data_IF_510781458682
#
_entry.id   IF_510781458682
#
_cell.length_a   1.000
_cell.length_b   1.000
_cell.length_c   1.000
_cell.angle_alpha   90.00
_cell.angle_beta   90.00
_cell.angle_gamma   90.00
#
_symmetry.space_group_name_H-M   'P 1'
#
loop_
_entity.id
_entity.type
_entity.pdbx_description
1 polymer ?
#
# COMPACT_ATOMS: atom_id res chain seq x y z
N UNK A 1 33.02 -1.28 60.49
CA UNK A 1 31.77 -1.76 61.10
C UNK A 1 30.99 -2.44 59.91
N UNK A 2 31.48 -3.82 59.84
CA UNK A 2 30.42 -4.80 58.48
C UNK A 2 29.31 -5.27 59.14
N UNK A 3 28.31 -5.09 58.28
CA UNK A 3 26.98 -5.72 58.26
C UNK A 3 26.53 -5.90 57.09
N UNK A 4 26.39 -6.88 56.07
CA UNK A 4 25.26 -7.47 55.54
C UNK A 4 24.39 -7.47 55.03
N UNK A 5 24.31 -7.75 54.08
CA UNK A 5 23.57 -9.16 53.58
C UNK A 5 22.21 -9.04 52.98
N UNK A 6 21.76 -10.05 52.17
CA UNK A 6 20.17 -10.20 51.60
C UNK A 6 19.89 -9.32 50.37
N UNK A 7 20.32 -10.36 49.01
CA UNK A 7 19.76 -11.33 48.15
C UNK A 7 18.17 -11.47 48.21
N UNK A 8 17.69 -11.72 47.24
CA UNK A 8 17.02 -12.07 46.99
C UNK A 8 16.56 -12.09 45.01
N UNK A 9 17.25 -13.23 44.30
CA UNK A 9 16.84 -13.32 42.74
C UNK A 9 15.83 -14.11 42.36
N UNK A 10 14.73 -14.06 41.71
CA UNK A 10 14.08 -14.86 40.95
C UNK A 10 12.48 -14.02 40.86
N UNK A 11 12.29 -14.04 39.25
CA UNK A 11 11.18 -15.17 38.43
C UNK A 11 11.43 -14.43 36.62
N UNK A 12 12.20 -15.50 36.38
CA UNK A 12 12.07 -15.72 34.98
C UNK A 12 10.70 -16.69 35.18
N UNK A 13 9.59 -15.81 34.32
CA UNK A 13 8.17 -16.96 34.21
C UNK A 13 7.91 -16.34 32.33
N UNK A 14 8.21 -17.75 31.51
CA UNK A 14 8.26 -18.15 30.69
C UNK A 14 6.61 -18.19 30.47
N UNK A 15 5.59 -17.63 29.37
CA UNK A 15 4.45 -17.90 28.99
C UNK A 15 4.01 -17.97 27.70
N UNK A 16 4.99 -18.83 27.19
CA UNK A 16 4.24 -19.29 25.39
C UNK A 16 2.75 -19.40 25.07
N UNK A 17 1.98 -18.69 24.43
CA UNK A 17 0.68 -18.74 23.79
C UNK A 17 0.69 -19.36 22.43
N UNK A 18 0.72 -20.53 21.73
CA UNK A 18 0.65 -20.68 20.32
C UNK A 18 -1.52 -21.42 20.56
N UNK A 19 -2.65 -20.05 20.01
CA UNK A 19 -3.50 -20.83 20.13
C UNK A 19 -3.80 -20.96 18.89
N UNK A 20 -3.69 -22.03 18.11
CA UNK A 20 -4.17 -22.80 16.83
C UNK A 20 -5.56 -22.87 16.40
N UNK A 21 -6.19 -22.32 15.63
CA UNK A 21 -7.21 -22.89 14.78
C UNK A 21 -7.38 -22.48 13.37
N UNK A 22 -6.89 -23.37 12.76
CA UNK A 22 -7.45 -23.20 10.92
C UNK A 22 -8.67 -24.11 11.10
N UNK A 23 -9.63 -23.67 10.94
CA UNK A 23 -10.82 -23.91 10.19
C UNK A 23 -10.85 -24.66 8.81
N UNK A 24 -11.03 -25.90 8.32
CA UNK A 24 -10.99 -26.23 7.01
C UNK A 24 -12.51 -26.53 6.84
N UNK A 25 -12.61 -25.76 5.33
CA UNK A 25 -13.71 -25.88 5.05
C UNK A 25 -13.83 -27.32 4.01
N UNK A 26 -14.40 -27.89 3.75
CA UNK A 26 -14.62 -29.52 3.16
C UNK A 26 -15.34 -29.16 1.71
N UNK A 27 -14.55 -30.17 1.04
CA UNK A 27 -14.89 -30.29 -0.17
C UNK A 27 -16.33 -30.84 -0.46
N UNK A 28 -17.62 -30.14 -1.15
CA UNK A 28 -18.77 -30.18 -1.74
C UNK A 28 -18.45 -30.88 -3.22
N UNK A 29 -18.99 -32.35 -3.52
CA UNK A 29 -18.87 -32.87 -4.93
C UNK A 29 -20.41 -32.06 -5.59
N UNK A 30 -19.93 -31.99 -6.90
CA UNK A 30 -21.30 -32.24 -7.72
C UNK A 30 -20.52 -32.76 -9.20
N UNK A 31 -21.15 -33.80 -9.59
CA UNK A 31 -20.93 -34.44 -10.55
C UNK A 31 -21.53 -33.63 -11.72
N UNK A 32 -20.88 -33.63 -12.75
CA UNK A 32 -21.68 -33.68 -13.99
C UNK A 32 -21.03 -34.62 -15.54
N UNK A 33 -21.80 -35.25 -16.27
CA UNK A 33 -21.69 -36.34 -16.51
C UNK A 33 -20.45 -36.56 -17.78
N UNK A 34 -19.90 -37.97 -17.94
CA UNK A 34 -19.54 -38.41 -19.33
C UNK A 34 -19.24 -38.18 -20.53
N UNK A 35 -18.76 -37.42 -21.53
CA UNK A 35 -18.91 -37.92 -22.86
C UNK A 35 -17.75 -38.64 -23.45
N UNK A 36 -17.92 -40.03 -23.82
CA UNK A 36 -17.21 -40.41 -24.66
C UNK A 36 -16.13 -40.26 -26.03
N UNK A 37 -15.48 -40.96 -25.73
CA UNK A 37 -14.48 -41.77 -27.40
C UNK A 37 -13.87 -40.51 -28.05
N UNK A 38 -12.94 -40.37 -28.30
CA UNK A 38 -12.18 -40.72 -29.50
C UNK A 38 -10.85 -40.33 -29.52
N UNK A 39 -10.16 -41.80 -29.83
CA UNK A 39 -8.88 -42.47 -29.76
C UNK A 39 -8.00 -41.61 -30.94
N UNK A 40 -7.12 -40.85 -31.27
CA UNK A 40 -5.80 -40.98 -31.91
C UNK A 40 -4.49 -39.73 -31.33
N UNK A 41 -3.26 -40.99 -31.08
CA UNK A 41 -2.10 -40.68 -31.14
C UNK A 41 -1.35 -40.59 -31.73
N UNK A 42 0.18 -39.91 -32.11
CA UNK A 42 0.93 -39.18 -31.47
C UNK A 42 1.32 -37.81 -31.94
N UNK A 43 2.22 -36.57 -31.21
CA UNK A 43 3.04 -35.78 -31.89
C UNK A 43 4.72 -36.42 -32.07
N UNK A 44 5.49 -36.18 -32.97
CA UNK A 44 6.03 -35.24 -33.23
C UNK A 44 6.63 -34.78 -34.65
N UNK A 45 6.46 -33.46 -34.29
CA UNK A 45 7.52 -32.03 -35.76
C UNK A 45 7.65 -30.97 -35.41
N UNK A 46 9.16 -31.31 -34.85
CA UNK A 46 10.32 -29.68 -34.48
C UNK A 46 10.67 -29.68 -36.39
N UNK A 47 10.40 -28.27 -36.80
CA UNK A 47 10.47 -27.85 -37.63
C UNK A 47 11.85 -26.08 -37.26
N UNK A 48 12.78 -26.42 -36.88
CA UNK A 48 13.35 -25.23 -36.97
C UNK A 48 13.59 -24.28 -38.77
N UNK A 49 13.20 -23.24 -38.48
CA UNK A 49 13.47 -22.18 -39.22
C UNK A 49 13.37 -20.54 -38.76
N UNK A 50 14.33 -19.86 -38.66
CA UNK A 50 14.46 -18.61 -38.40
C UNK A 50 14.40 -17.50 -39.29
N UNK A 51 14.33 -16.16 -39.38
CA UNK A 51 13.75 -15.07 -38.21
C UNK A 51 13.44 -13.71 -38.95
N UNK A 52 13.28 -12.52 -37.77
CA UNK A 52 12.66 -11.53 -38.32
C UNK A 52 10.74 -10.64 -37.87
N UNK A 53 11.10 -9.77 -37.37
CA UNK A 53 9.76 -9.18 -36.52
C UNK A 53 9.13 -8.37 -37.58
N UNK A 54 7.89 -7.55 -37.45
CA UNK A 54 7.68 -7.22 -36.59
C UNK A 54 5.56 -7.02 -36.74
N UNK A 55 4.46 -6.45 -35.64
CA UNK A 55 3.74 -5.47 -35.68
C UNK A 55 2.57 -6.97 -35.87
N UNK A 56 1.68 -6.72 -34.58
CA UNK A 56 0.21 -7.56 -34.41
C UNK A 56 -0.43 -6.27 -33.37
N UNK A 57 -1.34 -5.48 -33.57
CA UNK A 57 -1.83 -4.01 -33.05
C UNK A 57 -2.52 -4.60 -31.99
N UNK A 58 -2.16 -3.91 -30.57
CA UNK A 58 -2.54 -3.11 -30.10
C UNK A 58 -4.10 -2.92 -29.64
N UNK A 59 -5.12 -3.47 -29.54
CA UNK A 59 -6.39 -3.80 -28.87
C UNK A 59 -7.00 -2.27 -28.84
N UNK A 60 -8.27 -1.41 -29.15
CA UNK A 60 -8.20 0.21 -29.08
C UNK A 60 -8.95 -0.22 -27.85
N UNK A 61 -8.24 -0.32 -26.74
CA UNK A 61 -9.02 0.03 -25.20
C UNK A 61 -8.36 0.65 -24.05
N UNK A 62 -8.89 2.16 -24.38
CA UNK A 62 -9.04 3.22 -23.24
C UNK A 62 -7.88 3.77 -22.97
N UNK A 63 -6.56 2.97 -23.34
CA UNK A 63 -5.02 3.19 -22.59
C UNK A 63 -3.92 4.36 -23.50
N UNK A 64 -4.79 4.73 -24.38
CA UNK A 64 -4.05 5.57 -25.70
C UNK A 64 -3.55 7.04 -25.34
N UNK A 65 -4.27 7.81 -24.09
CA UNK A 65 -4.25 8.93 -23.92
C UNK A 65 -3.31 9.55 -22.38
N UNK A 66 -2.39 8.65 -21.63
CA UNK A 66 -1.32 9.06 -20.97
C UNK A 66 -0.01 8.64 -21.22
N UNK A 67 0.73 9.47 -22.18
CA UNK A 67 2.16 9.04 -21.71
C UNK A 67 2.82 9.26 -20.71
N UNK A 68 3.38 8.03 -20.11
CA UNK A 68 4.11 7.68 -18.51
C UNK A 68 4.37 9.09 -18.27
N UNK A 69 5.23 9.85 -19.37
CA UNK A 69 6.69 10.99 -18.63
C UNK A 69 5.35 12.06 -18.32
N UNK A 70 3.95 12.35 -19.54
CA UNK A 70 3.18 13.14 -18.81
C UNK A 70 2.50 13.25 -17.81
N UNK A 71 2.27 11.58 -17.40
CA UNK A 71 1.85 11.47 -15.81
C UNK A 71 2.63 11.91 -15.04
N UNK A 72 3.95 11.15 -14.65
CA UNK A 72 5.13 11.75 -14.33
C UNK A 72 4.97 13.29 -13.87
N UNK A 73 5.34 14.33 -15.07
CA UNK A 73 4.89 16.18 -14.67
C UNK A 73 3.88 16.02 -13.67
N UNK A 74 2.67 15.99 -14.50
CA UNK A 74 1.42 16.16 -13.60
C UNK A 74 1.46 15.68 -12.34
N UNK A 75 2.20 14.64 -11.79
CA UNK A 75 2.28 13.98 -10.57
C UNK A 75 2.73 14.74 -9.97
N UNK A 76 4.08 15.09 -10.40
CA UNK A 76 4.84 16.00 -9.61
C UNK A 76 4.50 17.41 -9.12
N UNK A 77 3.52 17.47 -9.83
CA UNK A 77 2.94 19.22 -9.76
C UNK A 77 2.12 18.99 -8.88
N UNK A 78 1.27 18.07 -9.03
CA UNK A 78 0.01 17.76 -7.97
C UNK A 78 0.37 17.35 -6.75
N UNK A 79 1.64 16.80 -6.43
CA UNK A 79 2.35 16.45 -5.58
C UNK A 79 2.77 17.36 -4.74
N UNK A 80 3.17 18.75 -5.22
CA UNK A 80 3.81 19.82 -4.76
C UNK A 80 2.75 20.31 -4.12
N UNK A 81 1.87 20.60 -5.25
CA UNK A 81 0.29 21.63 -4.76
C UNK A 81 -0.21 20.85 -3.69
N UNK A 82 -0.24 19.63 -3.13
CA UNK A 82 -0.76 18.86 -2.05
C UNK A 82 0.08 19.25 -0.99
N UNK A 83 1.23 19.34 -0.90
CA UNK A 83 2.47 19.82 0.12
C UNK A 83 2.13 21.68 0.02
N UNK A 84 2.26 22.09 -0.70
CA UNK A 84 1.62 23.43 -0.72
C UNK A 84 -0.08 23.49 -0.06
N UNK A 85 -0.82 23.20 -0.24
CA UNK A 85 -2.24 23.18 0.50
C UNK A 85 -2.16 22.55 1.71
N UNK A 86 -1.27 21.86 2.11
CA UNK A 86 -0.96 21.46 3.67
C UNK A 86 -0.65 22.43 4.38
N UNK A 87 0.40 23.05 3.71
CA UNK A 87 0.90 24.45 3.89
C UNK A 87 0.31 25.31 4.59
N UNK A 88 -1.01 25.99 3.73
CA UNK A 88 -1.65 26.52 3.80
C UNK A 88 -2.82 26.32 4.74
N UNK A 89 -3.04 25.19 4.85
CA UNK A 89 -4.07 24.51 6.11
C UNK A 89 -3.63 25.15 7.47
N UNK A 90 -2.07 24.74 7.75
CA UNK A 90 -1.36 24.85 8.68
C UNK A 90 -1.68 26.39 9.30
N UNK A 91 -1.39 27.12 7.96
CA UNK A 91 -1.01 28.55 8.16
C UNK A 91 -2.57 29.29 8.69
N UNK A 92 -3.68 28.78 7.81
CA UNK A 92 -4.98 29.09 8.48
C UNK A 92 -5.72 28.88 9.85
N UNK A 93 -4.96 27.40 9.73
CA UNK A 93 -5.23 26.47 11.42
C UNK A 93 -4.71 27.44 12.69
N UNK A 94 -3.28 28.21 12.42
CA UNK A 94 -2.48 27.83 13.45
C UNK A 94 -1.43 26.42 13.70
N UNK A 95 -1.74 25.76 13.13
CA UNK A 95 -0.94 24.26 13.61
C UNK A 95 0.66 24.38 13.06
N UNK A 96 1.43 24.42 14.50
CA UNK A 96 2.88 23.95 13.84
C UNK A 96 3.08 23.03 13.07
N UNK A 97 4.45 23.18 12.70
CA UNK A 97 5.11 21.83 11.40
C UNK A 97 5.49 20.91 11.93
N UNK A 98 5.78 20.14 13.15
CA UNK A 98 6.26 19.36 13.96
C UNK A 98 4.74 18.69 14.63
N UNK A 99 4.83 17.52 14.13
CA UNK A 99 3.81 16.54 14.34
C UNK A 99 3.97 16.54 16.70
N UNK A 100 4.91 16.69 17.01
CA UNK A 100 5.53 16.32 18.29
C UNK A 100 4.68 17.45 18.83
N UNK A 101 4.25 18.78 18.23
CA UNK A 101 4.27 19.77 18.74
C UNK A 101 2.52 20.39 18.66
N UNK A 102 1.72 19.44 17.53
CA UNK A 102 0.53 19.17 17.46
C UNK A 102 -0.07 18.99 18.74
N UNK A 103 -1.82 19.24 19.24
CA UNK A 103 -2.69 18.92 19.74
C UNK A 103 -3.18 17.74 19.06
N UNK A 104 -3.96 16.52 19.69
CA UNK A 104 -4.62 15.26 19.24
C UNK A 104 -5.63 15.92 18.56
N UNK A 105 -6.47 16.96 19.04
CA UNK A 105 -7.32 17.31 17.97
C UNK A 105 -6.51 18.06 16.27
N UNK A 106 -5.42 18.82 16.52
CA UNK A 106 -4.95 19.13 15.54
C UNK A 106 -4.53 18.32 14.44
N UNK A 107 -3.41 17.23 15.43
CA UNK A 107 -3.43 16.12 14.29
C UNK A 107 -4.62 15.01 13.68
N UNK A 108 -5.68 14.82 14.26
CA UNK A 108 -6.72 14.27 13.74
C UNK A 108 -7.23 15.48 11.97
N UNK A 109 -6.63 16.65 12.41
CA UNK A 109 -7.63 17.72 11.34
C UNK A 109 -6.65 17.90 10.59
N UNK A 110 -5.10 17.53 10.50
CA UNK A 110 -4.04 17.35 9.69
C UNK A 110 -4.21 15.84 9.01
N UNK A 111 -4.67 15.44 9.73
CA UNK A 111 -4.92 13.87 9.67
C UNK A 111 -6.05 14.02 8.36
N UNK A 112 -7.18 14.38 8.37
CA UNK A 112 -8.55 14.50 7.68
C UNK A 112 -8.01 15.84 6.24
N UNK A 113 -7.23 16.30 6.86
CA UNK A 113 -6.70 17.40 4.93
C UNK A 113 -6.21 16.58 4.59
N UNK A 114 -4.90 15.96 4.73
CA UNK A 114 -4.30 15.39 4.22
C UNK A 114 -5.17 13.92 3.81
N UNK A 115 -6.19 13.62 4.34
CA UNK A 115 -6.55 12.49 3.53
C UNK A 115 -7.26 12.56 1.72
N UNK A 116 -7.95 13.70 2.20
CA UNK A 116 -8.88 14.57 0.85
C UNK A 116 -7.90 14.70 0.09
N UNK A 117 -6.68 15.74 0.63
CA UNK A 117 -6.29 15.52 -0.86
C UNK A 117 -5.43 14.36 -1.60
N UNK A 118 -5.26 13.10 -0.81
CA UNK A 118 -5.00 12.28 -1.17
C UNK A 118 -6.25 11.27 -2.28
N UNK A 119 -7.02 11.84 -1.16
CA UNK A 119 -8.57 11.16 -1.93
C UNK A 119 -8.63 11.82 -3.43
N UNK A 120 -8.19 13.45 -3.60
CA UNK A 120 -8.77 13.66 -4.81
C UNK A 120 -7.70 13.73 -5.72
N UNK A 121 -6.58 13.23 -5.19
CA UNK A 121 -5.30 13.07 -6.08
C UNK A 121 -5.45 11.74 -6.76
N UNK A 122 -6.13 11.01 -6.18
CA UNK A 122 -6.49 9.10 -6.33
C UNK A 122 -7.67 9.46 -7.60
N UNK A 123 -8.03 10.10 -7.50
CA UNK A 123 -9.04 10.07 -8.32
C UNK A 123 -8.85 10.30 -9.89
N UNK A 124 -8.09 11.52 -9.48
CA UNK A 124 -7.09 11.82 -10.94
C UNK A 124 -6.46 11.07 -11.56
N UNK A 125 -5.68 10.05 -10.32
CA UNK A 125 -4.65 9.73 -11.01
C UNK A 125 -4.84 8.67 -10.98
N UNK A 126 -4.75 7.45 -11.53
CA UNK A 126 -4.47 5.64 -11.28
C UNK A 126 -3.11 5.79 -10.94
N UNK A 127 -3.00 4.33 -9.70
CA UNK A 127 -1.94 4.09 -8.50
C UNK A 127 -0.63 4.76 -9.33
N UNK A 128 0.28 4.75 -8.51
CA UNK A 128 1.65 5.08 -9.19
C UNK A 128 2.40 3.66 -9.50
N UNK A 129 2.43 2.96 -10.57
CA UNK A 129 2.94 2.49 -11.37
C UNK A 129 4.37 2.14 -11.77
N UNK A 130 5.11 3.38 -12.05
CA UNK A 130 6.54 3.55 -12.11
C UNK A 130 7.18 4.12 -10.59
N UNK A 131 8.50 3.47 -10.83
CA UNK A 131 9.34 3.52 -9.77
C UNK A 131 9.55 5.30 -9.39
N UNK A 132 9.66 5.46 -10.40
CA UNK A 132 8.96 7.84 -9.64
C UNK A 132 8.20 7.96 -9.48
N UNK A 133 7.26 7.99 -10.11
CA UNK A 133 5.68 8.20 -9.64
C UNK A 133 5.83 7.61 -7.91
N UNK A 134 6.30 7.03 -7.46
CA UNK A 134 6.11 6.11 -6.13
C UNK A 134 6.88 6.85 -5.36
N UNK A 135 8.35 7.34 -6.21
CA UNK A 135 9.26 8.02 -4.92
C UNK A 135 9.10 9.45 -4.91
N UNK A 136 8.21 10.17 -5.95
CA UNK A 136 7.27 11.33 -5.48
C UNK A 136 6.10 11.28 -4.48
N UNK A 137 5.77 10.49 -4.74
CA UNK A 137 4.27 10.11 -3.72
C UNK A 137 4.89 9.60 -2.31
N UNK A 138 5.58 8.95 -2.20
CA UNK A 138 6.32 8.20 -0.96
C UNK A 138 6.38 9.54 -0.10
N UNK A 139 6.92 10.38 0.37
CA UNK A 139 6.40 11.49 1.21
C UNK A 139 5.38 12.09 1.92
N UNK A 140 4.26 11.65 0.57
CA UNK A 140 2.94 12.06 0.50
C UNK A 140 2.40 11.03 2.01
N UNK A 141 2.65 9.97 1.69
CA UNK A 141 1.80 8.84 1.93
C UNK A 141 2.81 9.02 3.44
N UNK A 142 3.77 8.77 3.53
CA UNK A 142 4.41 8.55 4.63
C UNK A 142 3.99 9.63 5.72
N UNK A 143 3.67 10.79 5.42
CA UNK A 143 3.18 11.86 5.99
C UNK A 143 2.25 11.08 6.88
N UNK A 144 1.18 11.38 5.88
CA UNK A 144 -0.48 10.47 6.02
C UNK A 144 0.00 9.79 7.53
N UNK A 145 0.99 8.18 7.00
CA UNK A 145 0.86 7.42 7.82
C UNK A 145 1.10 7.57 9.26
N UNK A 146 2.45 8.65 9.80
CA UNK A 146 2.37 8.87 10.72
C UNK A 146 1.21 9.86 11.46
N UNK A 147 0.69 10.23 10.87
CA UNK A 147 -0.51 11.09 11.17
C UNK A 147 -1.34 10.05 11.92
N UNK A 148 -1.78 9.23 10.84
CA UNK A 148 -2.98 8.26 11.73
C UNK A 148 -2.40 7.43 12.89
N UNK A 149 -0.92 7.11 12.79
CA UNK A 149 -0.37 6.10 13.65
C UNK A 149 -0.37 7.19 15.11
N UNK A 150 -0.29 8.26 15.02
CA UNK A 150 -0.10 9.57 16.08
C UNK A 150 -1.84 9.70 16.73
N UNK A 151 -3.06 9.69 15.55
CA UNK A 151 -4.14 9.56 16.17
C UNK A 151 -4.65 8.25 16.33
N UNK A 152 -4.18 7.05 15.87
CA UNK A 152 -4.41 5.64 16.44
C UNK A 152 -3.78 5.33 18.46
N UNK A 153 -2.89 6.07 18.38
CA UNK A 153 -2.35 6.14 19.80
C UNK A 153 -2.59 7.20 21.10
N UNK A 154 -3.31 8.18 20.00
CA UNK A 154 -4.23 8.78 21.11
C UNK A 154 -6.14 9.01 21.23
N UNK A 155 -6.09 7.47 20.65
CA UNK A 155 -7.82 6.68 21.03
C UNK A 155 -7.83 5.87 22.18
N UNK A 156 -6.25 5.44 22.20
CA UNK A 156 -6.02 3.96 23.24
C UNK A 156 -5.91 4.46 24.77
N UNK A 157 -5.55 5.87 24.77
CA UNK A 157 -5.40 6.36 26.26
C UNK A 157 -6.51 7.09 26.79
#
# INVERSE_FOLDING_TARGET
SVSSSSTSDRRLGSSRRPGSSGTKTPLVTSNTPNTPLSSHDPSPSIQSVNPKRPVTAPSPSSDIWNSPQQQLSSLEIEARDIQERMGKYRLRHGRPHDLSQMTPKQIYDEKCDMQQELLRFENKYSKPTTSEQKRIMKPLYDYYRQLKRLVEKQQQT
#
